data_IF_037354992448
#
_entry.id   IF_037354992448
#
_cell.length_a   1.000
_cell.length_b   1.000
_cell.length_c   1.000
_cell.angle_alpha   90.00
_cell.angle_beta   90.00
_cell.angle_gamma   90.00
#
_symmetry.space_group_name_H-M   'P 1'
#
loop_
_entity.id
_entity.type
_entity.pdbx_description
1 polymer ?
#
# COMPACT_ATOMS: atom_id res chain seq x y z
N UNK A 1 -5.10 10.14 -0.59
CA UNK A 1 -4.80 10.92 -2.03
C UNK A 1 -4.29 10.24 -2.83
N UNK A 2 -4.35 10.09 -4.69
CA UNK A 2 -4.13 9.23 -5.55
C UNK A 2 -4.16 8.16 -6.07
N UNK A 3 -4.61 7.28 -5.11
CA UNK A 3 -5.28 6.11 -5.04
C UNK A 3 -6.70 6.10 -5.19
N UNK A 4 -7.43 5.23 -5.71
CA UNK A 4 -8.83 4.67 -5.49
C UNK A 4 -9.81 5.62 -5.55
N UNK A 5 -10.01 5.57 -7.29
CA UNK A 5 -10.51 6.48 -8.43
C UNK A 5 -11.71 6.52 -8.38
N UNK A 6 -12.44 5.44 -7.39
CA UNK A 6 -14.02 5.25 -7.27
C UNK A 6 -14.56 4.53 -8.61
N UNK A 7 -13.75 4.51 -9.87
CA UNK A 7 -13.97 3.15 -10.93
C UNK A 7 -12.78 2.35 -11.22
N UNK A 8 -12.96 1.81 -12.22
CA UNK A 8 -11.78 0.82 -12.99
C UNK A 8 -11.69 1.52 -14.22
N UNK A 9 -10.37 2.57 -14.35
CA UNK A 9 -10.04 3.25 -14.99
C UNK A 9 -9.55 2.01 -16.56
N UNK A 10 -9.82 2.52 -18.18
CA UNK A 10 -9.36 1.62 -19.03
C UNK A 10 -8.03 1.43 -19.51
N UNK A 11 -7.53 2.04 -18.75
CA UNK A 11 -5.73 2.13 -19.30
C UNK A 11 -5.64 0.54 -17.97
N UNK A 12 -5.98 0.13 -16.85
CA UNK A 12 -5.63 -0.93 -16.21
C UNK A 12 -5.26 -2.34 -16.65
N UNK A 13 -5.01 -3.45 -16.74
CA UNK A 13 -4.89 -4.51 -17.39
C UNK A 13 -4.96 -5.34 -15.92
N UNK A 14 -6.33 -5.96 -15.85
CA UNK A 14 -6.86 -6.92 -14.56
C UNK A 14 -6.23 -7.91 -14.73
N UNK A 15 -5.62 -8.43 -15.87
CA UNK A 15 -5.39 -9.90 -16.21
C UNK A 15 -3.60 -10.08 -15.29
N UNK A 16 -3.07 -8.96 -15.16
CA UNK A 16 -1.87 -9.62 -14.03
C UNK A 16 -2.11 -8.82 -12.58
N UNK A 17 -3.51 -8.95 -12.61
CA UNK A 17 -3.03 -8.24 -10.85
C UNK A 17 -3.80 -9.74 -10.01
N UNK A 18 -3.22 -10.44 -9.34
CA UNK A 18 -3.12 -11.43 -8.69
C UNK A 18 -4.25 -11.12 -7.56
N UNK A 19 -3.99 -10.14 -6.76
CA UNK A 19 -5.35 -9.74 -5.31
C UNK A 19 -5.12 -8.12 -5.51
N UNK A 20 -5.95 -8.08 -4.37
CA UNK A 20 -6.27 -6.60 -3.77
C UNK A 20 -5.70 -6.45 -2.25
N UNK A 21 -5.12 -5.74 -1.63
CA UNK A 21 -4.93 -5.47 -0.03
C UNK A 21 -5.87 -4.26 -0.25
N UNK A 22 -6.50 -4.06 0.94
CA UNK A 22 -7.54 -3.23 1.11
C UNK A 22 -6.54 -2.68 2.45
N UNK A 23 -6.27 -1.17 2.08
CA UNK A 23 -5.37 -0.34 3.43
C UNK A 23 -6.51 0.65 3.82
N UNK A 24 -6.77 1.05 5.37
CA UNK A 24 -7.37 1.54 6.05
C UNK A 24 -6.81 3.12 5.97
N UNK A 25 -7.64 4.65 5.60
CA UNK A 25 -6.55 5.52 5.74
C UNK A 25 -6.24 5.82 6.70
N UNK A 26 -6.48 5.77 8.29
CA UNK A 26 -5.83 5.30 9.31
C UNK A 26 -4.53 4.85 8.95
N UNK A 27 -4.37 3.58 8.81
CA UNK A 27 -3.12 2.53 8.71
C UNK A 27 -1.99 3.37 8.16
N UNK A 28 -2.68 4.16 6.98
CA UNK A 28 -1.72 4.49 5.45
C UNK A 28 -1.24 5.81 6.11
N UNK A 29 -1.63 6.44 6.65
CA UNK A 29 -1.34 8.27 7.75
C UNK A 29 -0.29 7.37 8.95
N UNK A 30 -0.24 6.11 9.45
CA UNK A 30 0.81 6.08 10.38
C UNK A 30 1.66 5.08 9.58
N UNK A 31 1.54 4.60 8.52
CA UNK A 31 2.66 4.09 8.06
C UNK A 31 3.79 4.75 7.37
N UNK A 32 3.35 6.27 6.95
CA UNK A 32 3.51 7.34 6.13
C UNK A 32 4.27 8.18 7.40
N UNK A 33 3.74 8.37 8.67
CA UNK A 33 4.89 8.79 9.66
C UNK A 33 5.65 7.94 10.47
N UNK A 34 5.62 6.67 10.16
CA UNK A 34 6.94 5.55 10.50
C UNK A 34 7.88 5.70 9.41
N UNK A 35 7.55 5.90 8.31
CA UNK A 35 8.69 5.96 7.18
C UNK A 35 8.98 7.20 7.52
N UNK A 36 8.79 8.63 7.23
CA UNK A 36 9.34 9.33 7.66
C UNK A 36 10.28 9.31 9.10
N UNK A 37 9.63 9.01 10.11
CA UNK A 37 10.47 8.80 11.41
C UNK A 37 11.86 7.76 11.76
N UNK A 38 11.04 6.60 11.19
CA UNK A 38 12.18 5.11 11.41
C UNK A 38 13.85 5.13 10.03
N UNK A 39 12.77 5.63 9.14
CA UNK A 39 13.55 5.27 7.67
C UNK A 39 14.06 6.60 7.18
N UNK A 40 13.62 7.80 7.89
CA UNK A 40 14.03 8.83 6.96
C UNK A 40 13.21 9.28 6.05
N UNK A 41 12.58 8.75 5.34
CA UNK A 41 11.91 8.64 4.20
C UNK A 41 10.62 9.42 4.23
N UNK A 42 10.27 10.69 4.11
CA UNK A 42 9.08 11.52 3.92
C UNK A 42 8.07 10.73 3.04
N UNK A 43 7.12 10.63 2.79
CA UNK A 43 6.43 10.14 1.92
C UNK A 43 4.77 10.45 2.17
N UNK A 44 3.96 10.68 1.20
CA UNK A 44 2.46 11.04 0.83
C UNK A 44 1.93 9.21 1.50
N UNK A 45 0.15 9.62 1.81
CA UNK A 45 -0.53 8.79 2.30
C UNK A 45 -0.59 7.16 1.42
N UNK A 46 -0.39 7.87 0.00
CA UNK A 46 -0.11 6.39 -1.15
C UNK A 46 0.82 5.74 -1.00
N UNK A 47 1.95 6.55 -0.47
CA UNK A 47 3.21 4.87 -0.36
C UNK A 47 2.64 4.47 1.16
N UNK A 48 2.42 5.37 2.39
CA UNK A 48 1.66 4.59 3.26
C UNK A 48 0.96 3.62 2.72
N UNK A 49 -0.05 3.85 2.04
CA UNK A 49 -0.86 2.87 2.23
C UNK A 49 -0.28 1.36 0.95
N UNK A 50 0.77 1.63 0.57
CA UNK A 50 1.59 0.75 -0.31
C UNK A 50 2.16 -0.13 0.21
N UNK A 51 3.04 0.68 1.50
CA UNK A 51 4.03 -0.11 2.34
C UNK A 51 3.25 -0.63 3.45
N UNK A 52 2.12 -0.37 3.88
CA UNK A 52 1.34 -1.22 5.04
C UNK A 52 0.87 -2.20 4.41
N UNK A 53 0.63 -2.51 2.58
CA UNK A 53 -0.25 -3.92 2.00
C UNK A 53 1.26 -4.16 2.00
N UNK A 54 2.41 -4.01 1.92
CA UNK A 54 3.81 -4.93 1.48
C UNK A 54 4.02 -5.84 2.61
N UNK A 55 3.95 -5.07 3.85
CA UNK A 55 4.29 -5.62 5.38
C UNK A 55 3.19 -6.63 5.84
N UNK A 56 2.06 -6.46 5.34
CA UNK A 56 1.17 -7.47 5.59
C UNK A 56 1.59 -8.85 5.04
N UNK A 57 1.96 -8.47 3.18
CA UNK A 57 1.96 -9.81 3.08
C UNK A 57 3.16 -10.33 3.08
N UNK A 58 4.21 -9.29 3.41
CA UNK A 58 5.64 -10.14 3.73
C UNK A 58 5.80 -10.83 5.21
N UNK A 59 4.47 -10.69 6.24
CA UNK A 59 4.74 -11.35 7.14
C UNK A 59 3.65 -12.84 6.94
N UNK A 60 3.40 -12.94 5.96
CA UNK A 60 2.10 -14.21 5.84
C UNK A 60 3.64 -15.68 5.37
N UNK A 61 3.02 -16.63 5.90
CA UNK A 61 4.24 -17.46 5.46
C UNK A 61 4.48 -18.17 4.20
N UNK A 62 3.35 -17.42 3.38
CA UNK A 62 3.97 -18.25 1.93
C UNK A 62 5.25 -16.86 1.22
N UNK A 63 4.97 -15.63 2.17
CA UNK A 63 6.66 -14.58 1.69
C UNK A 63 7.15 -15.10 2.47
N UNK A 64 7.79 -15.74 3.16
CA UNK A 64 8.78 -15.89 4.49
C UNK A 64 10.41 -15.79 3.67
N UNK A 65 10.00 -16.14 2.25
CA UNK A 65 11.56 -16.76 1.80
C UNK A 65 12.57 -17.57 1.86
#
# INVERSE_FOLDING_TARGET
>A
QGIGAGFIPAVVDRAVIDGVEQVTNEDAFDMARRAAREEGIPVGISSGAALTAAFRLAAQDEYAG
#
